data_IF_098436223371
#
_entry.id   IF_098436223371
#
_cell.length_a   1.000
_cell.length_b   1.000
_cell.length_c   1.000
_cell.angle_alpha   90.00
_cell.angle_beta   90.00
_cell.angle_gamma   90.00
#
_symmetry.space_group_name_H-M   'P 1'
#
loop_
_entity.id
_entity.type
_entity.pdbx_description
1 polymer ?
#
# COMPACT_ATOMS: atom_id res chain seq x y z
N UNK A 1 1.13 -32.01 2.62
CA UNK A 1 1.79 -31.15 1.50
C UNK A 1 2.08 -29.99 2.48
N UNK A 2 3.35 -29.28 2.72
CA UNK A 2 3.13 -27.95 2.87
C UNK A 2 2.57 -26.94 1.51
N UNK A 3 1.90 -26.21 1.85
CA UNK A 3 1.11 -24.83 0.94
C UNK A 3 2.38 -24.00 0.27
N UNK A 4 2.20 -23.56 -1.14
CA UNK A 4 2.97 -23.56 -1.50
C UNK A 4 3.01 -21.70 -1.53
N UNK A 5 4.25 -21.12 -1.61
CA UNK A 5 4.57 -19.97 -0.94
C UNK A 5 4.26 -18.75 -1.69
N UNK A 6 3.30 -18.04 -1.82
CA UNK A 6 2.60 -16.83 -2.54
C UNK A 6 3.49 -15.81 -2.08
N UNK A 7 4.27 -15.20 -3.43
CA UNK A 7 4.09 -13.94 -2.52
C UNK A 7 3.66 -12.57 -3.82
N UNK A 8 3.13 -11.44 -3.08
CA UNK A 8 2.72 -10.46 -3.88
C UNK A 8 3.78 -9.47 -3.42
N UNK A 9 3.74 -8.58 -4.60
CA UNK A 9 4.72 -7.84 -4.67
C UNK A 9 3.93 -5.92 -4.72
N UNK A 10 4.26 -4.78 -3.58
CA UNK A 10 3.42 -4.11 -4.33
C UNK A 10 4.02 -2.81 -5.09
N UNK A 11 3.41 -2.49 -5.75
CA UNK A 11 3.94 -1.10 -6.80
C UNK A 11 4.94 -0.27 -6.59
N UNK A 12 4.27 0.25 -4.70
CA UNK A 12 5.31 0.94 -3.24
C UNK A 12 6.69 0.21 -3.88
N UNK A 13 6.70 -1.06 -3.18
CA UNK A 13 8.01 -1.51 -3.50
C UNK A 13 9.17 -1.78 -4.33
N UNK A 14 8.43 -1.79 -5.28
CA UNK A 14 9.41 -1.83 -7.01
C UNK A 14 9.49 -0.37 -6.96
N UNK A 15 8.38 0.47 -7.24
CA UNK A 15 9.42 2.42 -6.33
C UNK A 15 10.16 2.35 -5.74
N UNK A 16 10.11 1.68 -4.54
CA UNK A 16 11.49 1.91 -4.09
C UNK A 16 12.78 1.22 -4.40
N UNK A 17 12.94 0.17 -4.64
CA UNK A 17 13.61 -0.61 -5.61
C UNK A 17 14.69 -0.42 -6.28
N UNK A 18 13.74 0.18 -7.33
CA UNK A 18 14.27 0.70 -8.33
C UNK A 18 15.34 1.79 -8.00
N UNK A 19 15.19 2.44 -6.80
CA UNK A 19 15.71 3.58 -6.65
C UNK A 19 17.51 3.41 -5.40
N UNK A 20 16.85 1.87 -5.36
CA UNK A 20 18.30 1.50 -4.78
C UNK A 20 19.49 1.25 -4.58
N UNK A 21 20.75 1.42 -4.47
CA UNK A 21 21.78 1.27 -5.50
C UNK A 21 22.13 -0.04 -5.38
N UNK A 22 22.55 -0.90 -6.70
CA UNK A 22 22.48 -1.77 -7.60
C UNK A 22 23.03 -3.04 -6.67
N UNK A 23 23.88 -2.75 -5.86
CA UNK A 23 24.29 -3.83 -5.22
C UNK A 23 23.16 -4.44 -4.06
N UNK A 24 22.42 -3.26 -3.80
CA UNK A 24 21.22 -3.87 -2.73
C UNK A 24 20.08 -4.40 -3.95
N UNK A 25 19.92 -3.79 -4.97
CA UNK A 25 19.09 -4.35 -5.69
C UNK A 25 19.07 -5.57 -6.51
N UNK A 26 20.02 -6.35 -6.33
CA UNK A 26 20.69 -7.68 -6.50
C UNK A 26 20.41 -8.31 -5.28
N UNK A 27 21.21 -7.63 -3.91
CA UNK A 27 20.66 -8.41 -2.80
C UNK A 27 19.06 -8.97 -2.15
N UNK A 28 18.71 -7.82 -2.50
CA UNK A 28 16.83 -8.28 -2.55
C UNK A 28 16.63 -8.84 -3.61
N UNK A 29 16.88 -9.08 -4.45
CA UNK A 29 16.58 -10.08 -5.27
C UNK A 29 16.94 -11.55 -5.04
N UNK A 30 17.91 -11.56 -4.67
CA UNK A 30 18.34 -12.85 -4.09
C UNK A 30 17.91 -13.41 -2.98
N UNK A 31 17.51 -12.22 -2.09
CA UNK A 31 16.21 -12.95 -0.82
C UNK A 31 14.72 -13.02 -1.15
N UNK A 32 14.34 -12.24 -1.93
CA UNK A 32 13.17 -12.91 -2.45
C UNK A 32 13.20 -13.74 -2.92
N UNK A 33 14.15 -14.91 -3.82
CA UNK A 33 13.97 -15.72 -4.09
C UNK A 33 14.30 -16.99 -3.38
N UNK A 34 14.94 -16.78 -2.38
CA UNK A 34 15.54 -17.66 -1.47
C UNK A 34 14.14 -17.42 -0.19
N UNK A 35 13.61 -16.56 -0.16
CA UNK A 35 12.31 -16.23 0.77
C UNK A 35 11.11 -17.20 -0.18
N UNK A 36 11.09 -17.38 -1.35
CA UNK A 36 10.08 -17.95 -2.23
C UNK A 36 10.26 -19.26 -1.92
N UNK A 37 11.78 -19.90 -1.84
CA UNK A 37 12.03 -21.07 -1.38
C UNK A 37 11.71 -21.92 -0.15
N UNK A 38 12.05 -20.76 1.14
CA UNK A 38 11.46 -21.08 2.30
C UNK A 38 11.60 -19.80 3.44
N UNK A 39 10.50 -19.62 3.81
CA UNK A 39 10.49 -18.03 4.54
C UNK A 39 11.06 -18.32 5.58
N UNK A 40 11.20 -19.60 5.96
CA UNK A 40 12.40 -20.02 7.75
C UNK A 40 13.35 -20.53 7.61
N UNK A 41 13.91 -20.07 6.54
CA UNK A 41 15.07 -20.29 6.01
C UNK A 41 16.33 -19.01 6.75
N UNK A 42 17.48 -19.93 6.63
CA UNK A 42 18.47 -19.45 7.97
C UNK A 42 19.00 -17.87 7.25
N UNK A 43 18.63 -16.55 7.90
CA UNK A 43 19.25 -15.65 7.65
C UNK A 43 17.95 -14.95 6.85
N UNK A 44 16.82 -15.20 7.48
CA UNK A 44 15.89 -14.59 6.80
C UNK A 44 15.21 -13.22 7.61
N UNK A 45 15.11 -13.73 9.14
CA UNK A 45 15.24 -12.91 9.74
C UNK A 45 13.65 -12.34 9.93
N UNK A 46 12.46 -13.05 9.77
CA UNK A 46 11.33 -13.11 10.24
C UNK A 46 10.95 -12.70 11.35
N UNK A 47 10.46 -11.00 11.50
CA UNK A 47 10.46 -10.53 13.00
C UNK A 47 9.41 -9.58 12.98
N UNK A 48 8.33 -9.79 14.15
CA UNK A 48 7.18 -9.15 13.92
C UNK A 48 7.87 -7.51 14.43
N UNK A 49 7.24 -6.16 13.91
CA UNK A 49 7.23 -5.09 14.44
C UNK A 49 7.11 -4.93 15.45
N UNK A 50 7.58 -4.19 16.14
CA UNK A 50 6.90 -3.81 17.73
C UNK A 50 6.49 -2.07 17.44
N UNK A 51 5.38 -1.93 17.94
CA UNK A 51 5.00 -0.28 17.89
C UNK A 51 4.45 -0.18 16.75
N UNK A 52 4.05 -1.04 15.87
CA UNK A 52 3.07 -0.96 14.67
C UNK A 52 1.98 -1.36 15.20
N UNK A 53 1.33 -0.44 14.50
CA UNK A 53 -0.87 -0.57 14.22
C UNK A 53 -1.17 -1.37 14.05
N UNK A 54 -0.44 -2.15 12.73
CA UNK A 54 -0.99 -3.41 12.37
C UNK A 54 -0.15 -4.41 12.88
N UNK A 55 -0.18 -5.42 13.54
CA UNK A 55 0.13 -6.82 13.79
C UNK A 55 0.73 -7.77 13.02
N UNK A 56 0.37 -7.45 11.49
CA UNK A 56 0.72 -7.91 10.20
C UNK A 56 1.75 -7.61 10.02
N UNK A 57 2.78 -6.84 10.58
CA UNK A 57 3.47 -6.37 9.53
C UNK A 57 4.61 -6.62 10.20
N UNK A 58 5.59 -7.38 9.48
CA UNK A 58 7.22 -7.80 9.67
C UNK A 58 7.80 -7.49 9.37
N UNK A 59 9.35 -7.25 9.65
CA UNK A 59 10.49 -6.71 9.19
C UNK A 59 11.31 -8.33 8.62
N UNK A 60 11.86 -8.04 7.40
CA UNK A 60 12.83 -8.99 7.34
C UNK A 60 14.59 -8.65 6.71
N UNK A 61 15.52 -9.29 7.11
CA UNK A 61 16.89 -8.97 6.84
C UNK A 61 17.45 -8.98 5.06
N UNK A 62 17.43 -7.84 4.12
CA UNK A 62 17.99 -7.92 3.20
C UNK A 62 19.34 -8.16 3.60
N UNK A 63 20.38 -7.21 4.09
CA UNK A 63 21.80 -7.28 4.32
C UNK A 63 21.83 -6.77 5.78
N UNK A 64 22.61 -6.21 6.14
CA UNK A 64 23.53 -5.65 7.63
C UNK A 64 22.87 -4.26 8.05
N UNK A 65 22.12 -3.46 6.47
CA UNK A 65 22.07 -1.92 7.04
C UNK A 65 20.39 -1.92 6.31
N UNK A 66 20.12 -2.59 5.35
CA UNK A 66 18.60 -2.46 4.90
C UNK A 66 17.83 -4.03 5.20
N UNK A 67 16.67 -3.43 5.18
CA UNK A 67 15.29 -4.12 6.10
C UNK A 67 14.26 -4.01 4.27
N UNK A 68 13.53 -5.14 4.51
CA UNK A 68 12.22 -5.45 3.82
C UNK A 68 11.08 -5.33 4.76
N UNK A 69 9.73 -4.46 4.32
CA UNK A 69 8.86 -4.86 5.12
C UNK A 69 7.62 -5.70 4.12
N UNK A 70 7.03 -6.50 5.24
CA UNK A 70 6.38 -7.77 4.97
C UNK A 70 5.03 -7.80 5.54
N UNK A 71 3.92 -7.36 4.93
CA UNK A 71 2.51 -7.88 5.69
C UNK A 71 1.99 -9.13 5.17
N UNK A 72 1.98 -10.63 6.67
CA UNK A 72 1.53 -11.15 6.77
C UNK A 72 0.32 -12.13 7.72
N UNK A 73 -0.62 -12.28 7.00
CA UNK A 73 -1.50 -12.75 7.80
C UNK A 73 -1.58 -14.59 8.64
N UNK A 74 -1.45 -14.08 9.87
CA UNK A 74 -1.43 -15.52 10.62
C UNK A 74 -1.82 -16.80 10.20
N UNK A 75 -1.46 -17.92 10.05
CA UNK A 75 -1.81 -19.29 9.42
C UNK A 75 -2.13 -19.20 7.72
N UNK A 76 -1.38 -17.90 7.26
CA UNK A 76 -1.29 -18.14 5.65
C UNK A 76 0.01 -18.31 4.87
N UNK A 77 -0.33 -18.93 3.77
CA UNK A 77 1.38 -18.53 2.82
C UNK A 77 1.53 -17.97 1.91
N UNK A 78 0.97 -16.45 2.62
CA UNK A 78 0.81 -15.42 1.17
C UNK A 78 1.74 -14.29 1.83
N UNK A 79 2.43 -13.50 1.30
CA UNK A 79 3.45 -12.62 2.20
C UNK A 79 3.39 -11.52 1.32
N UNK A 80 3.20 -9.93 1.55
CA UNK A 80 3.05 -9.12 0.84
C UNK A 80 4.19 -8.32 1.21
N UNK A 81 5.01 -8.32 0.02
CA UNK A 81 6.35 -6.94 0.29
C UNK A 81 5.75 -5.81 -0.09
N UNK A 82 6.24 -5.10 0.89
CA UNK A 82 5.46 -3.58 0.71
C UNK A 82 7.08 -2.50 0.89
N UNK A 83 7.73 -2.74 1.41
CA UNK A 83 8.59 -1.58 1.58
C UNK A 83 10.16 -2.55 1.13
N UNK A 84 10.81 -1.88 0.99
CA UNK A 84 12.27 -1.68 1.30
C UNK A 84 13.27 -0.91 1.63
N UNK A 85 13.97 -0.52 2.28
CA UNK A 85 14.93 0.87 2.58
C UNK A 85 15.69 0.58 3.81
N UNK A 86 16.65 1.02 3.71
CA UNK A 86 17.50 1.57 5.23
C UNK A 86 16.75 0.97 6.42
N UNK A 87 17.48 0.14 7.39
CA UNK A 87 17.28 -0.19 8.75
C UNK A 87 15.62 0.53 9.16
N UNK A 88 16.16 2.21 9.76
CA UNK A 88 15.26 3.03 10.23
C UNK A 88 14.46 3.18 9.94
N UNK A 89 14.63 4.11 8.49
CA UNK A 89 13.45 4.85 7.26
C UNK A 89 12.59 3.26 7.09
N UNK A 90 13.06 2.49 6.74
CA UNK A 90 12.26 0.86 7.16
C UNK A 90 11.07 0.70 8.62
N UNK A 91 11.61 0.88 9.65
CA UNK A 91 11.00 0.49 10.62
C UNK A 91 9.99 2.21 10.92
N UNK A 92 10.45 3.37 10.43
CA UNK A 92 9.82 4.39 10.52
C UNK A 92 8.40 4.26 9.70
N UNK A 93 8.60 3.63 8.63
CA UNK A 93 7.99 3.78 7.40
C UNK A 93 6.44 2.65 8.28
N UNK A 94 6.83 1.62 8.70
CA UNK A 94 5.90 0.23 9.09
C UNK A 94 5.28 0.89 9.97
N UNK A 95 5.86 1.51 11.32
CA UNK A 95 5.23 1.85 12.71
C UNK A 95 3.96 2.67 12.72
N UNK A 96 3.83 3.36 11.35
CA UNK A 96 2.95 4.32 10.86
C UNK A 96 1.87 4.01 10.00
N UNK A 97 1.83 2.95 8.96
CA UNK A 97 1.10 2.14 8.20
C UNK A 97 0.22 1.61 8.79
N UNK A 98 -0.75 0.89 7.68
CA UNK A 98 -1.86 -0.32 8.31
C UNK A 98 -2.02 -0.98 7.16
N UNK A 99 -1.79 -2.15 6.72
CA UNK A 99 -2.34 -3.33 5.53
C UNK A 99 -3.85 -3.67 5.79
N UNK A 100 -4.92 -3.15 5.14
CA UNK A 100 -6.02 -3.58 5.52
C UNK A 100 -6.85 -3.66 4.41
N UNK A 101 -7.59 -4.74 4.24
CA UNK A 101 -9.16 -4.89 3.11
C UNK A 101 -9.97 -3.60 3.44
N UNK A 102 -10.09 -2.79 2.83
CA UNK A 102 -11.25 -1.21 1.91
C UNK A 102 -12.23 -2.20 2.42
N UNK A 103 -13.53 -2.36 2.95
CA UNK A 103 -14.52 -2.98 2.99
C UNK A 103 -15.52 -2.76 2.20
N UNK A 104 -15.42 -1.19 1.47
CA UNK A 104 -16.24 -0.98 0.31
C UNK A 104 -15.89 -1.04 -1.22
N UNK A 105 -14.43 -1.25 -1.20
CA UNK A 105 -13.48 -1.82 -1.90
C UNK A 105 -13.39 -3.44 -2.35
N UNK A 106 -13.23 -3.91 -1.28
CA UNK A 106 -12.61 -4.98 -1.24
C UNK A 106 -11.20 -5.14 -1.51
N UNK A 107 -10.72 -3.86 -1.56
CA UNK A 107 -9.37 -3.97 -2.20
C UNK A 107 -8.37 -4.12 -1.26
N UNK A 108 -7.35 -4.50 -1.12
CA UNK A 108 -5.89 -4.84 -0.26
C UNK A 108 -5.68 -3.00 0.11
N UNK A 109 -5.41 -2.46 0.91
CA UNK A 109 -4.95 -0.74 0.82
C UNK A 109 -3.93 -0.87 2.13
N UNK A 110 -2.97 -0.30 1.28
CA UNK A 110 -1.58 0.89 2.47
C UNK A 110 -1.47 1.32 2.66
N UNK A 111 -2.00 2.19 3.75
CA UNK A 111 -2.21 3.88 4.12
C UNK A 111 -1.29 4.11 5.52
N UNK A 112 -0.90 5.55 5.53
CA UNK A 112 -0.66 5.28 6.80
C UNK A 112 -2.05 6.01 7.80
N UNK A 113 -1.80 5.36 9.29
CA UNK A 113 -2.48 5.70 10.37
C UNK A 113 -2.00 6.56 10.72
N UNK A 114 -1.43 7.44 11.15
CA UNK A 114 -0.48 8.48 11.77
C UNK A 114 -0.44 9.68 10.42
N UNK A 115 -1.86 10.32 10.57
CA UNK A 115 -1.28 11.61 9.51
C UNK A 115 -0.23 12.89 10.58
N UNK A 116 0.67 13.04 10.54
CA UNK A 116 1.31 14.27 10.97
C UNK A 116 0.26 15.35 10.32
N UNK A 117 -0.56 16.24 11.31
CA UNK A 117 -0.51 17.47 10.61
C UNK A 117 0.39 18.21 9.87
N UNK A 118 0.17 17.78 8.93
CA UNK A 118 0.84 18.68 7.89
C UNK A 118 0.01 20.18 7.65
N UNK A 119 -0.21 20.56 8.93
CA UNK A 119 -0.18 22.32 8.65
C UNK A 119 1.36 22.81 8.78
N UNK A 120 1.77 22.78 7.48
CA UNK A 120 2.87 23.23 6.87
C UNK A 120 1.37 24.49 6.60
N UNK A 121 1.73 25.40 7.60
CA UNK A 121 0.91 26.91 7.54
C UNK A 121 1.37 27.31 5.90
N UNK A 122 0.81 27.31 4.97
CA UNK A 122 0.32 27.54 3.78
C UNK A 122 0.08 29.11 3.91
N UNK A 123 0.98 30.35 3.98
CA UNK A 123 0.80 31.53 3.72
C UNK A 123 -0.16 31.95 2.75
N UNK A 124 -1.12 31.80 3.45
CA UNK A 124 -2.30 33.18 2.56
C UNK A 124 -3.37 32.45 1.48
N UNK A 125 -4.30 31.65 1.51
CA UNK A 125 -5.55 31.85 0.48
C UNK A 125 -6.69 31.82 1.75
N UNK A 126 -7.38 32.72 2.38
CA UNK A 126 -8.82 32.07 2.98
C UNK A 126 -9.85 30.97 1.97
N UNK A 127 -9.14 30.11 1.87
CA UNK A 127 -10.07 28.91 1.51
C UNK A 127 -11.05 28.93 2.45
N UNK A 128 -12.60 29.11 1.83
CA UNK A 128 -13.61 29.41 2.73
C UNK A 128 -14.24 28.16 2.97
N UNK A 129 -13.76 27.07 2.44
CA UNK A 129 -13.92 25.49 2.83
C UNK A 129 -12.95 24.66 2.15
N UNK A 130 -12.70 23.36 2.68
CA UNK A 130 -11.43 22.40 2.99
C UNK A 130 -12.06 21.56 0.75
N UNK A 131 -10.97 21.39 0.34
CA UNK A 131 -11.40 20.78 -0.92
C UNK A 131 -12.73 19.61 -0.87
N UNK A 132 -12.42 18.72 -0.38
CA UNK A 132 -13.90 17.47 -0.14
C UNK A 132 -14.98 18.09 0.65
N UNK A 133 -15.27 19.52 1.38
CA UNK A 133 -16.18 19.92 1.73
C UNK A 133 -17.98 19.71 1.56
N UNK A 134 -17.98 19.50 0.05
CA UNK A 134 -19.66 19.32 -0.32
C UNK A 134 -19.21 17.58 -0.27
N UNK A 135 -18.88 16.57 -0.18
CA UNK A 135 -18.56 15.32 -0.11
C UNK A 135 -18.96 14.84 1.46
N UNK A 136 -20.44 13.71 1.08
CA UNK A 136 -20.22 13.21 2.61
C UNK A 136 -19.35 11.93 2.90
N UNK A 137 -19.42 11.30 4.23
CA UNK A 137 -18.12 10.91 4.87
C UNK A 137 -18.63 9.65 4.38
N UNK A 138 -19.56 9.40 3.98
CA UNK A 138 -20.07 7.60 3.48
C UNK A 138 -19.56 7.68 2.02
N UNK A 139 -20.04 9.07 0.90
CA UNK A 139 -19.41 9.04 -0.50
C UNK A 139 -17.97 9.42 -0.04
N UNK A 140 -17.17 9.58 0.59
CA UNK A 140 -15.15 9.65 0.97
C UNK A 140 -15.43 8.07 1.24
N UNK A 141 -15.79 6.95 2.42
CA UNK A 141 -15.96 5.68 1.97
C UNK A 141 -16.20 4.65 0.74
N UNK A 142 -17.21 5.45 0.28
CA UNK A 142 -17.47 4.22 -0.94
C UNK A 142 -16.99 4.77 -2.08
N UNK A 143 -16.04 6.03 -2.67
CA UNK A 143 -14.84 6.08 -3.36
C UNK A 143 -13.56 5.41 -2.85
N UNK A 144 -13.41 4.08 -1.96
CA UNK A 144 -12.44 3.97 -1.30
C UNK A 144 -11.79 4.40 -0.10
N UNK A 145 -11.98 5.25 0.33
CA UNK A 145 -11.51 6.24 1.14
C UNK A 145 -11.25 5.42 2.61
N UNK A 146 -10.77 5.11 3.24
CA UNK A 146 -10.16 4.54 4.51
C UNK A 146 -10.92 5.13 5.56
N UNK A 147 -11.87 4.73 6.63
CA UNK A 147 -12.30 5.44 7.96
C UNK A 147 -11.61 6.25 8.29
N UNK A 148 -9.96 5.71 9.15
CA UNK A 148 -9.37 6.33 9.46
C UNK A 148 -8.47 7.23 8.59
N UNK A 149 -8.57 7.64 8.01
CA UNK A 149 -7.91 8.57 6.87
C UNK A 149 -8.92 9.60 6.51
N UNK A 150 -10.34 9.77 7.05
CA UNK A 150 -11.09 10.54 6.77
C UNK A 150 -10.88 11.97 7.23
N UNK A 151 -10.51 12.49 8.62
CA UNK A 151 -9.80 13.18 8.82
C UNK A 151 -8.78 13.98 8.50
N UNK A 152 -7.88 13.11 7.87
CA UNK A 152 -7.33 13.88 6.92
C UNK A 152 -7.68 14.46 5.69
N UNK A 153 -8.46 13.28 5.00
CA UNK A 153 -8.58 14.01 3.46
C UNK A 153 -9.50 15.26 3.99
N UNK A 154 -10.71 15.25 4.77
CA UNK A 154 -11.21 16.40 5.54
C UNK A 154 -10.53 17.71 5.72
N UNK A 155 -9.11 17.42 5.95
CA UNK A 155 -8.40 18.85 6.61
C UNK A 155 -7.59 19.35 5.12
N UNK A 156 -7.82 19.01 4.27
CA UNK A 156 -6.69 19.39 2.58
C UNK A 156 -7.36 20.45 2.13
N UNK A 157 -6.99 21.47 1.88
CA UNK A 157 -7.55 22.87 1.22
C UNK A 157 -7.49 23.05 -0.11
N UNK A 158 -6.02 22.19 -0.64
CA UNK A 158 -6.01 22.98 -1.96
C UNK A 158 -5.58 21.54 -2.81
N UNK A 159 -5.79 21.88 -4.13
CA UNK A 159 -5.45 20.74 -4.99
C UNK A 159 -4.01 20.51 -5.20
N UNK A 160 -3.22 21.01 -4.64
CA UNK A 160 -1.69 20.83 -4.27
C UNK A 160 -1.48 20.26 -3.02
N UNK A 161 -1.92 20.78 -2.13
CA UNK A 161 -2.10 19.85 -0.72
C UNK A 161 -2.32 18.48 -0.83
N UNK A 162 -3.26 18.23 -1.82
CA UNK A 162 -3.99 17.00 -2.23
C UNK A 162 -3.02 16.34 -2.88
N UNK A 163 -2.36 16.56 -4.42
CA UNK A 163 -1.41 16.29 -4.80
C UNK A 163 -0.24 15.58 -4.19
N UNK A 164 0.55 16.39 -3.04
CA UNK A 164 1.24 15.99 -1.87
C UNK A 164 1.18 14.79 -1.33
N UNK A 165 -0.45 14.73 -0.76
CA UNK A 165 -1.06 13.50 -0.20
C UNK A 165 -1.03 12.03 -0.87
N UNK A 166 -0.25 12.16 -2.28
CA UNK A 166 -0.52 10.59 -3.25
C UNK A 166 0.43 9.45 -2.56
N UNK A 167 1.13 9.58 -1.41
CA UNK A 167 2.05 9.12 -0.71
C UNK A 167 1.04 8.16 0.61
N UNK A 168 0.13 9.15 0.72
CA UNK A 168 -0.60 9.13 2.09
C UNK A 168 -1.88 8.78 2.13
N UNK A 169 -2.28 8.42 0.95
CA UNK A 169 -4.06 7.92 0.12
C UNK A 169 -3.92 6.72 0.10
N UNK A 170 -4.29 5.57 -0.21
CA UNK A 170 -4.39 4.69 -1.32
C UNK A 170 -4.07 5.01 -2.57
N UNK A 171 -4.08 4.29 -3.14
CA UNK A 171 -3.93 4.91 -4.73
C UNK A 171 -5.19 4.57 -5.67
N UNK A 172 -5.81 3.75 -5.23
CA UNK A 172 -7.73 3.51 -5.85
C UNK A 172 -8.35 4.67 -5.25
N UNK A 173 -8.57 5.07 -4.01
CA UNK A 173 -9.19 6.04 -2.77
C UNK A 173 -8.58 7.68 -4.15
N UNK A 174 -7.20 7.58 -3.82
CA UNK A 174 -6.51 8.95 -4.72
C UNK A 174 -7.09 9.20 -6.09
N UNK A 175 -7.12 7.94 -6.53
CA UNK A 175 -7.69 8.12 -8.12
C UNK A 175 -9.35 9.00 -8.07
N UNK A 176 -10.00 8.56 -7.52
CA UNK A 176 -11.73 8.35 -7.28
C UNK A 176 -11.13 9.90 -6.78
N UNK A 177 -10.71 10.93 -6.05
CA UNK A 177 -10.43 12.01 -4.98
C UNK A 177 -10.43 12.82 -6.14
N UNK A 178 -9.27 12.21 -6.53
CA UNK A 178 -8.38 13.44 -8.21
C UNK A 178 -9.73 13.67 -9.00
N UNK A 179 -10.48 12.86 -9.48
CA UNK A 179 -11.78 12.98 -10.52
C UNK A 179 -12.37 14.19 -10.08
N UNK A 180 -13.31 14.19 -8.29
CA UNK A 180 -13.63 14.88 -7.78
C UNK A 180 -12.71 16.54 -7.73
N UNK A 181 -11.78 16.00 -7.31
CA UNK A 181 -10.78 17.58 -7.46
C UNK A 181 -10.82 17.96 -9.05
N UNK A 182 -10.43 17.20 -10.26
CA UNK A 182 -10.70 17.59 -11.45
C UNK A 182 -12.34 18.35 -11.54
N UNK A 183 -12.82 17.98 -11.03
CA UNK A 183 -14.64 18.91 -10.99
C UNK A 183 -15.60 17.53 -12.11
N UNK A 184 -15.14 16.34 -11.77
CA UNK A 184 -16.03 15.42 -12.20
C UNK A 184 -17.05 15.09 -10.81
N UNK A 185 -18.80 15.23 -11.37
CA UNK A 185 -19.45 15.10 -10.63
C UNK A 185 -20.05 14.19 -9.86
N UNK A 186 -20.11 13.51 -8.14
CA UNK A 186 -19.89 12.97 -7.54
C UNK A 186 -20.59 11.52 -8.17
N UNK A 187 -21.34 11.52 -8.61
CA UNK A 187 -22.60 10.49 -9.09
C UNK A 187 -21.18 9.60 -10.30
N UNK A 188 -21.19 10.86 -11.16
CA UNK A 188 -20.35 9.97 -12.39
C UNK A 188 -19.13 9.41 -11.91
N UNK A 189 -18.50 9.54 -10.50
CA UNK A 189 -17.49 8.93 -10.19
C UNK A 189 -17.49 7.68 -9.20
N UNK A 190 -18.52 8.29 -8.65
CA UNK A 190 -19.07 6.91 -7.80
C UNK A 190 -19.53 5.15 -9.11
N UNK A 191 -20.23 5.87 -10.10
CA UNK A 191 -20.22 4.73 -10.75
C UNK A 191 -19.28 4.24 -11.75
N UNK A 192 -18.06 5.15 -11.81
CA UNK A 192 -16.75 4.84 -12.38
C UNK A 192 -16.34 3.49 -11.28
N UNK A 193 -16.33 4.40 -9.79
CA UNK A 193 -15.69 3.09 -8.99
C UNK A 193 -16.51 1.80 -8.60
N UNK A 194 -17.76 1.88 -9.19
CA UNK A 194 -18.74 0.78 -8.55
C UNK A 194 -18.72 -0.22 -10.29
N UNK A 195 -17.94 0.59 -11.24
CA UNK A 195 -17.89 -0.32 -12.06
C UNK A 195 -16.94 -1.12 -12.36
N UNK A 196 -15.66 -0.80 -11.55
CA UNK A 196 -14.57 -1.30 -10.98
C UNK A 196 -14.49 -2.26 -9.53
N UNK A 197 -15.48 -2.32 -8.97
CA UNK A 197 -16.09 -3.15 -7.92
C UNK A 197 -16.22 -4.55 -8.45
N UNK A 198 -15.56 -5.47 -7.66
CA UNK A 198 -15.07 -7.03 -8.09
C UNK A 198 -17.02 -7.39 -7.10
N UNK A 199 -17.19 -8.73 -7.79
CA UNK A 199 -18.59 -9.17 -7.30
C UNK A 199 -17.93 -10.68 -6.66
N UNK A 200 -16.87 -10.04 -6.59
CA UNK A 200 -15.95 -10.96 -5.14
C UNK A 200 -16.71 -10.30 -3.45
N UNK A 201 -16.56 -12.02 -2.70
CA UNK A 201 -17.36 -11.08 -1.17
C UNK A 201 -16.13 -10.45 -1.12
N UNK A 202 -16.46 -9.16 -0.30
CA UNK A 202 -15.35 -8.69 1.05
C UNK A 202 -15.34 -9.36 1.98
N UNK A 203 -13.86 -9.38 2.54
CA UNK A 203 -13.46 -10.31 3.44
C UNK A 203 -12.43 -9.65 3.89
N UNK A 204 -12.00 -9.82 5.65
CA UNK A 204 -11.09 -9.75 6.02
C UNK A 204 -9.36 -10.16 5.98
N UNK A 205 -9.92 -11.67 5.23
CA UNK A 205 -8.70 -12.38 4.72
C UNK A 205 -7.77 -11.56 3.49
N UNK A 206 -6.65 -11.10 3.74
CA UNK A 206 -5.83 -10.65 2.90
C UNK A 206 -5.38 -11.54 1.68
N UNK A 207 -5.51 -13.24 1.94
CA UNK A 207 -4.94 -13.72 0.72
C UNK A 207 -6.54 -13.93 -0.49
N UNK A 208 -7.63 -13.74 0.25
CA UNK A 208 -9.20 -14.05 -0.91
C UNK A 208 -9.18 -13.01 -1.12
N UNK A 209 -8.24 -11.30 -0.58
CA UNK A 209 -9.04 -9.75 -0.86
C UNK A 209 -7.96 -10.09 -2.66
N UNK A 210 -6.57 -10.66 -2.46
CA UNK A 210 -5.74 -10.43 -2.81
C UNK A 210 -5.81 -11.26 -4.79
N UNK A 211 -7.40 -11.47 -4.96
CA UNK A 211 -7.94 -11.91 -5.92
C UNK A 211 -8.83 -10.84 -6.46
N UNK A 212 -8.88 -9.76 -6.05
CA UNK A 212 -9.59 -8.75 -6.34
C UNK A 212 -9.02 -8.37 -7.49
N UNK A 213 -9.39 -7.33 -8.47
CA UNK A 213 -9.28 -7.10 -9.52
C UNK A 213 -8.21 -5.25 -9.39
N UNK A 214 -9.09 -5.25 -8.46
CA UNK A 214 -8.46 -3.82 -7.82
C UNK A 214 -6.98 -4.17 -6.89
N UNK A 215 -7.05 -4.74 -5.97
CA UNK A 215 -6.02 -5.36 -5.15
C UNK A 215 -4.72 -5.56 -6.60
N UNK A 216 -5.03 -6.58 -7.18
CA UNK A 216 -4.02 -6.63 -8.50
C UNK A 216 -3.86 -5.68 -9.23
N UNK A 217 -4.24 -4.59 -9.41
CA UNK A 217 -3.88 -3.04 -9.98
C UNK A 217 -2.07 -2.72 -9.34
N UNK A 218 -2.54 -2.55 -8.02
CA UNK A 218 -1.50 -2.17 -7.21
C UNK A 218 -0.16 -3.36 -6.68
N UNK A 219 -0.45 -4.51 -6.80
CA UNK A 219 0.39 -5.90 -6.13
C UNK A 219 0.25 -6.83 -7.43
N UNK A 220 1.70 -6.99 -7.75
CA UNK A 220 2.54 -8.07 -8.92
C UNK A 220 2.52 -9.32 -7.62
N UNK A 221 1.67 -10.73 -8.32
CA UNK A 221 1.62 -11.79 -7.91
C UNK A 221 2.90 -12.46 -8.24
N UNK A 222 3.66 -13.20 -7.70
CA UNK A 222 5.15 -13.92 -7.90
C UNK A 222 4.46 -15.75 -7.93
N UNK A 223 4.41 -16.19 -9.24
CA UNK A 223 3.97 -18.17 -8.92
C UNK A 223 5.33 -18.27 -9.57
N UNK A 224 6.64 -17.81 -10.00
CA UNK A 224 7.89 -18.58 -10.04
C UNK A 224 8.90 -17.58 -10.65
N UNK A 225 10.15 -18.13 -10.43
CA UNK A 225 10.98 -17.88 -10.38
C UNK A 225 11.79 -16.82 -11.60
N UNK A 226 11.11 -17.05 -12.61
CA UNK A 226 11.14 -16.33 -14.01
C UNK A 226 10.78 -15.29 -13.99
N UNK A 227 9.02 -14.65 -13.34
CA UNK A 227 8.43 -14.19 -13.46
C UNK A 227 8.86 -13.37 -12.44
N UNK A 228 9.53 -13.67 -10.97
CA UNK A 228 10.50 -12.60 -10.77
C UNK A 228 11.71 -11.88 -11.17
N UNK A 229 12.00 -12.43 -11.73
CA UNK A 229 13.17 -12.21 -12.61
C UNK A 229 13.19 -10.83 -13.50
N UNK A 230 11.52 -11.28 -14.37
CA UNK A 230 11.59 -10.56 -15.06
C UNK A 230 10.83 -8.83 -14.28
N UNK A 231 10.26 -8.75 -13.23
CA UNK A 231 9.20 -7.96 -12.55
C UNK A 231 10.43 -7.12 -12.14
N UNK A 232 11.38 -7.58 -11.27
CA UNK A 232 13.08 -6.73 -10.71
C UNK A 232 13.93 -6.45 -11.30
N UNK A 233 13.61 -6.78 -13.07
CA UNK A 233 14.56 -6.24 -13.75
C UNK A 233 14.14 -5.27 -14.88
N UNK A 234 12.58 -5.62 -15.00
CA UNK A 234 11.96 -4.27 -15.40
C UNK A 234 12.23 -2.70 -15.07
N UNK A 235 12.23 -1.98 -16.06
CA UNK A 235 12.77 -0.86 -15.71
C UNK A 235 10.95 -0.09 -15.54
N UNK A 236 10.78 0.81 -14.38
CA UNK A 236 9.76 1.05 -13.69
C UNK A 236 9.29 2.63 -14.95
N UNK A 237 8.32 2.56 -15.74
CA UNK A 237 7.51 3.07 -16.93
C UNK A 237 7.62 5.00 -15.95
#
# INVERSE_FOLDING_TARGET
MAQPVTIAISTDFLSVYAKLPKNIQNRTNEFVQKFQNDPSGPGINFERIRGCQDRKLYSVRIDDTYRGIVARQDGTSTYFFLWVDHHDEAYEWAVRRRCAVNHATGAIQIFNVQYTEAAEEEKGEEYEFPLFHAISDTDLIALGVPVELLPFVRSLKTQESFGRACCQIPPDAFENLAYLAGGIPLNEVLDMAASQKSDLPVTDDLTEALQNPVTQKSFVIITGEEELRQIMSAPLE
#
